data_IF_783181216170
#
_entry.id   IF_783181216170
#
_cell.length_a   1.000
_cell.length_b   1.000
_cell.length_c   1.000
_cell.angle_alpha   90.00
_cell.angle_beta   90.00
_cell.angle_gamma   90.00
#
_symmetry.space_group_name_H-M   'P 1'
#
loop_
_entity.id
_entity.type
_entity.pdbx_description
1 polymer ?
#
# COMPACT_ATOMS: atom_id res chain seq x y z
N UNK A 1 11.38 16.03 -24.47
CA UNK A 1 12.07 14.68 -23.67
C UNK A 1 12.61 15.80 -22.56
N UNK A 2 12.28 14.95 -21.44
CA UNK A 2 12.21 15.16 -19.66
C UNK A 2 13.77 15.37 -19.69
N UNK A 3 14.20 16.72 -19.62
CA UNK A 3 16.15 16.56 -19.15
C UNK A 3 16.40 15.32 -17.79
N UNK A 4 17.26 14.55 -18.12
CA UNK A 4 17.30 13.60 -17.08
C UNK A 4 17.53 13.45 -15.89
N UNK A 5 17.80 14.96 -15.27
CA UNK A 5 17.85 15.47 -13.85
C UNK A 5 16.55 15.73 -13.20
N UNK A 6 15.51 15.84 -14.18
CA UNK A 6 14.15 16.48 -14.06
C UNK A 6 12.98 15.30 -13.70
N UNK A 7 13.45 13.97 -14.22
CA UNK A 7 12.63 12.55 -14.53
C UNK A 7 12.10 12.03 -13.18
N UNK A 8 12.99 12.40 -12.37
CA UNK A 8 11.96 11.42 -10.92
C UNK A 8 11.37 12.49 -10.52
N UNK A 9 11.82 13.62 -10.55
CA UNK A 9 10.77 14.86 -10.05
C UNK A 9 9.73 14.88 -10.43
N UNK A 10 9.41 14.67 -12.31
CA UNK A 10 8.27 14.60 -13.28
C UNK A 10 7.89 13.30 -12.89
N UNK A 11 8.24 12.15 -12.39
CA UNK A 11 7.61 11.26 -11.87
C UNK A 11 7.13 10.66 -10.77
N UNK A 12 7.75 11.45 -9.92
CA UNK A 12 7.19 11.53 -8.67
C UNK A 12 5.91 12.17 -8.44
N UNK A 13 5.87 13.58 -9.34
CA UNK A 13 4.19 14.20 -9.68
C UNK A 13 3.31 13.69 -10.03
N UNK A 14 3.86 12.61 -11.59
CA UNK A 14 2.79 12.16 -12.23
C UNK A 14 2.33 11.12 -11.96
N UNK A 15 2.50 10.19 -10.84
CA UNK A 15 2.07 9.55 -9.70
C UNK A 15 0.83 9.82 -8.92
N UNK A 16 0.65 10.91 -8.55
CA UNK A 16 -0.04 11.56 -8.43
C UNK A 16 -1.35 11.62 -9.14
N UNK A 17 -1.35 11.75 -10.36
CA UNK A 17 -2.34 12.11 -11.40
C UNK A 17 -3.14 10.93 -11.18
N UNK A 18 -3.06 9.62 -11.12
CA UNK A 18 -4.17 8.47 -10.86
C UNK A 18 -4.66 8.94 -9.32
N UNK A 19 -3.66 9.42 -8.46
CA UNK A 19 -4.62 9.62 -6.90
C UNK A 19 -5.38 10.90 -6.98
N UNK A 20 -5.01 12.17 -7.97
CA UNK A 20 -6.05 12.27 -8.27
C UNK A 20 -7.41 11.99 -9.10
N UNK A 21 -6.68 12.03 -9.86
CA UNK A 21 -8.02 11.27 -10.91
C UNK A 21 -9.25 9.96 -9.98
N UNK A 22 -8.84 9.15 -8.82
CA UNK A 22 -9.84 8.23 -7.88
C UNK A 22 -10.40 9.47 -7.08
N UNK A 23 -9.26 10.70 -6.33
CA UNK A 23 -10.30 11.60 -5.65
C UNK A 23 -11.30 12.52 -6.01
N UNK A 24 -10.94 12.74 -7.24
CA UNK A 24 -12.25 13.28 -7.83
C UNK A 24 -13.18 12.25 -8.64
N UNK A 25 -13.10 11.17 -8.78
CA UNK A 25 -13.96 10.29 -9.38
C UNK A 25 -14.71 9.15 -8.18
N UNK A 26 -14.43 9.26 -6.97
CA UNK A 26 -14.55 8.45 -6.12
C UNK A 26 -14.34 9.48 -5.01
N UNK A 27 -15.97 10.15 -4.63
CA UNK A 27 -15.92 10.55 -3.51
C UNK A 27 -16.13 10.26 -2.33
N UNK A 28 -16.73 9.62 -1.79
CA UNK A 28 -17.06 8.86 -0.65
C UNK A 28 -15.60 8.41 -0.38
N UNK A 29 -14.80 7.66 -0.83
CA UNK A 29 -13.17 7.55 -0.03
C UNK A 29 -12.28 8.94 -0.04
N UNK A 30 -12.64 9.97 -0.31
CA UNK A 30 -11.78 11.07 -0.01
C UNK A 30 -10.89 11.39 0.69
N UNK A 31 -11.89 11.21 2.06
CA UNK A 31 -11.31 10.69 3.64
C UNK A 31 -9.99 9.61 3.83
N UNK A 32 -10.31 8.65 3.27
CA UNK A 32 -9.64 7.22 3.53
C UNK A 32 -8.20 7.48 2.69
N UNK A 33 -8.09 8.60 1.57
CA UNK A 33 -7.09 8.48 0.26
C UNK A 33 -6.41 9.20 1.14
N UNK A 34 -6.87 10.54 1.64
CA UNK A 34 -6.04 11.67 2.31
C UNK A 34 -5.88 11.70 3.93
N UNK A 35 -5.90 10.47 4.30
CA UNK A 35 -5.68 9.89 5.72
C UNK A 35 -4.39 8.88 5.07
N UNK A 36 -4.48 7.84 4.19
CA UNK A 36 -4.13 6.45 4.24
C UNK A 36 -2.17 7.29 3.01
N UNK A 37 -2.86 8.93 2.77
CA UNK A 37 -1.64 9.69 1.95
C UNK A 37 -0.82 10.46 3.00
N UNK A 38 -1.30 11.02 4.07
CA UNK A 38 -0.87 11.17 4.53
C UNK A 38 -0.18 10.67 6.13
N UNK A 39 -0.50 9.27 6.18
CA UNK A 39 0.03 8.41 6.89
C UNK A 39 1.01 7.71 6.41
N UNK A 40 1.19 7.72 4.98
CA UNK A 40 2.42 7.12 4.22
C UNK A 40 3.59 8.19 4.00
N UNK A 41 3.04 9.48 3.57
CA UNK A 41 4.30 10.57 3.54
C UNK A 41 5.34 10.24 3.48
N UNK A 42 5.19 10.27 5.38
CA UNK A 42 6.55 10.11 6.39
C UNK A 42 7.68 9.19 5.68
N UNK A 43 6.82 8.35 4.97
CA UNK A 43 7.57 6.74 4.60
C UNK A 43 9.05 7.04 3.59
N UNK A 44 8.60 8.42 2.93
CA UNK A 44 9.50 9.16 2.25
C UNK A 44 10.53 9.49 2.20
N UNK A 45 10.98 9.82 3.91
CA UNK A 45 11.71 10.12 4.44
C UNK A 45 12.61 8.99 5.34
N UNK A 46 12.40 7.73 4.76
CA UNK A 46 13.29 6.85 4.78
C UNK A 46 13.72 6.49 3.51
N UNK A 47 14.04 7.31 2.49
CA UNK A 47 15.30 6.99 1.21
C UNK A 47 16.54 7.29 1.55
N UNK A 48 16.80 7.79 2.68
CA UNK A 48 18.10 7.45 2.59
C UNK A 48 19.17 6.40 3.48
N UNK A 49 17.85 5.20 3.59
CA UNK A 49 18.40 3.67 3.56
C UNK A 49 18.61 3.23 2.26
N UNK A 50 17.84 3.82 1.36
CA UNK A 50 17.89 3.15 -0.20
C UNK A 50 18.77 3.84 -0.77
N UNK A 51 18.92 4.55 -0.88
CA UNK A 51 20.04 5.63 -1.58
C UNK A 51 21.89 5.92 -0.61
N UNK A 52 22.12 5.40 -1.64
CA UNK A 52 22.72 4.49 -2.98
C UNK A 52 22.67 3.07 -3.08
N UNK A 53 22.18 2.65 -2.33
CA UNK A 53 22.58 0.90 -2.57
C UNK A 53 22.03 0.33 -3.29
N UNK A 54 20.17 0.63 -3.32
CA UNK A 54 19.16 0.43 -3.92
C UNK A 54 19.14 0.60 -5.38
N UNK A 55 19.49 2.24 -5.25
CA UNK A 55 19.34 3.26 -6.16
C UNK A 55 19.52 4.60 -6.01
N UNK A 56 20.07 5.37 -6.95
CA UNK A 56 20.15 6.57 -7.24
C UNK A 56 19.81 7.81 -7.93
N UNK A 57 18.93 7.76 -7.89
CA UNK A 57 18.04 9.22 -8.73
C UNK A 57 18.87 10.81 -8.29
N UNK A 58 18.90 11.20 -9.67
CA UNK A 58 18.92 12.76 -9.80
C UNK A 58 17.85 13.30 -8.85
N UNK A 59 18.23 14.08 -7.99
CA UNK A 59 16.93 14.86 -7.19
C UNK A 59 17.15 16.22 -7.38
N UNK A 60 15.55 16.90 -7.07
CA UNK A 60 15.74 18.46 -7.18
C UNK A 60 17.01 19.16 -6.17
N UNK A 61 17.76 19.90 -6.76
CA UNK A 61 19.07 20.39 -5.51
C UNK A 61 19.97 19.82 -5.32
N UNK A 62 19.66 18.37 -5.83
CA UNK A 62 20.22 17.34 -5.73
C UNK A 62 20.55 16.28 -4.67
N UNK A 63 19.65 16.66 -3.73
CA UNK A 63 19.49 16.06 -2.05
C UNK A 63 20.00 14.78 -1.98
N UNK A 64 19.31 13.98 -2.65
CA UNK A 64 19.52 12.60 -2.72
C UNK A 64 21.10 12.26 -2.94
N UNK A 65 22.04 13.16 -3.40
CA UNK A 65 23.26 13.24 -3.95
C UNK A 65 24.13 13.44 -2.53
N UNK A 66 23.69 14.17 -1.81
CA UNK A 66 23.74 15.23 -0.67
C UNK A 66 23.78 14.63 0.72
N UNK A 67 22.92 14.51 0.93
CA UNK A 67 21.96 13.42 1.97
C UNK A 67 21.31 12.16 2.08
N UNK A 68 21.20 11.51 0.94
CA UNK A 68 20.35 10.43 0.31
C UNK A 68 18.71 10.51 0.51
N UNK A 69 18.74 11.86 0.74
CA UNK A 69 17.00 12.28 1.21
C UNK A 69 16.32 12.75 -0.12
N UNK A 70 15.29 12.99 -0.89
CA UNK A 70 14.71 13.46 -1.42
C UNK A 70 13.29 13.88 -1.28
N UNK A 71 12.44 15.09 -2.00
CA UNK A 71 11.36 15.76 -1.64
C UNK A 71 10.28 14.66 -2.19
N UNK A 72 10.74 14.22 -3.54
CA UNK A 72 9.91 13.49 -4.62
C UNK A 72 9.34 12.43 -3.89
N UNK A 73 10.23 11.60 -3.16
CA UNK A 73 10.00 10.24 -2.29
C UNK A 73 8.63 10.14 -1.14
N UNK A 74 8.38 11.92 -0.90
CA UNK A 74 7.54 12.13 0.19
C UNK A 74 6.27 12.14 -0.53
N UNK A 75 6.19 12.99 -1.81
CA UNK A 75 5.20 12.83 -2.74
C UNK A 75 4.80 11.87 -3.53
N UNK A 76 5.49 10.80 -4.12
CA UNK A 76 5.60 9.39 -4.29
C UNK A 76 4.78 8.68 -3.22
N UNK A 77 5.52 8.90 -1.99
CA UNK A 77 5.05 7.63 -1.18
C UNK A 77 3.26 8.31 -0.43
N UNK A 78 2.88 9.92 -0.49
CA UNK A 78 1.66 10.35 -0.56
C UNK A 78 0.73 9.71 -1.18
N UNK A 79 1.11 9.56 -2.55
CA UNK A 79 0.11 9.36 -3.98
C UNK A 79 0.11 7.18 -3.33
N UNK A 80 1.51 6.66 -3.36
CA UNK A 80 0.87 5.28 -3.23
C UNK A 80 0.47 4.87 -1.97
N UNK A 81 0.20 5.53 -1.36
CA UNK A 81 -0.67 4.98 -0.11
C UNK A 81 -1.96 5.43 0.15
N UNK A 82 -2.93 7.37 -0.81
CA UNK A 82 -3.76 7.14 -0.94
C UNK A 82 -4.51 6.22 -2.11
N UNK A 83 -3.84 5.33 -3.30
CA UNK A 83 -4.33 4.95 -4.21
C UNK A 83 -3.98 3.72 -3.83
N UNK A 84 -3.50 3.17 -2.79
CA UNK A 84 -3.34 1.48 -2.39
C UNK A 84 -3.82 1.36 -1.30
N UNK A 85 -4.86 2.05 -0.29
CA UNK A 85 -5.68 2.18 0.31
C UNK A 85 -7.25 2.02 -0.78
N UNK A 86 -7.29 2.40 -1.31
CA UNK A 86 -8.48 2.29 -2.22
C UNK A 86 -8.80 1.81 -3.59
N UNK A 87 -7.90 1.52 -4.34
CA UNK A 87 -7.92 0.80 -5.20
C UNK A 87 -8.78 -0.47 -5.48
N UNK A 88 -8.81 -0.81 -4.34
CA UNK A 88 -10.11 -2.52 -4.11
C UNK A 88 -10.87 -1.33 -4.44
N UNK A 89 -11.54 -0.38 -3.22
CA UNK A 89 -12.75 -0.24 -3.20
C UNK A 89 -13.18 0.85 -4.26
N UNK A 90 -12.81 0.99 -5.04
CA UNK A 90 -12.61 1.95 -6.42
C UNK A 90 -13.13 0.63 -7.19
N UNK A 91 -12.60 -0.29 -7.45
CA UNK A 91 -12.60 -1.10 -8.26
C UNK A 91 -14.06 -2.11 -8.11
N UNK A 92 -14.01 -2.57 -7.07
CA UNK A 92 -15.36 -3.51 -6.54
C UNK A 92 -16.54 -2.22 -5.95
N UNK A 93 -16.60 -1.27 -6.04
CA UNK A 93 -17.67 -0.47 -5.96
C UNK A 93 -18.15 -0.38 -4.07
N UNK A 94 -17.39 -0.95 -3.77
CA UNK A 94 -17.60 -1.67 -2.09
C UNK A 94 -17.25 0.10 -1.42
N UNK A 95 -18.98 0.20 -0.74
CA UNK A 95 -18.33 1.17 0.38
C UNK A 95 -17.66 0.99 1.79
N UNK A 96 -17.31 1.80 2.45
CA UNK A 96 -16.64 1.27 4.00
C UNK A 96 -17.72 1.36 5.03
N UNK A 97 -17.58 0.52 5.58
CA UNK A 97 -18.77 0.57 7.28
C UNK A 97 -17.95 1.02 8.38
N UNK A 98 -18.60 1.23 8.99
CA UNK A 98 -17.70 1.37 10.62
C UNK A 98 -18.16 -0.27 11.39
N UNK A 99 -16.96 -0.89 11.77
CA UNK A 99 -17.31 -2.07 12.75
C UNK A 99 -17.94 -1.83 13.39
N UNK A 100 -19.12 -2.55 14.01
CA UNK A 100 -19.62 -2.48 15.18
C UNK A 100 -18.82 -2.33 16.76
N UNK A 101 -18.97 -2.14 17.95
CA UNK A 101 -18.40 -2.25 18.82
C UNK A 101 -18.29 -3.35 19.51
N UNK A 102 -19.23 -3.98 19.61
CA UNK A 102 -19.15 -5.38 20.24
C UNK A 102 -18.48 -6.71 19.01
N UNK A 103 -18.17 -6.26 18.05
CA UNK A 103 -17.25 -6.98 17.04
C UNK A 103 -15.39 -6.60 17.38
N UNK A 104 -15.57 -5.58 17.66
CA UNK A 104 -14.02 -4.91 18.37
C UNK A 104 -13.65 -5.59 19.58
N UNK A 105 -14.64 -6.26 20.75
CA UNK A 105 -13.97 -6.82 21.72
C UNK A 105 -13.46 -8.28 21.02
N UNK A 106 -13.89 -8.96 19.85
CA UNK A 106 -13.21 -10.25 19.73
C UNK A 106 -11.31 -10.64 19.78
N UNK A 107 -11.23 -11.59 20.31
CA UNK A 107 -10.36 -12.19 21.18
C UNK A 107 -8.88 -11.35 19.94
N UNK A 108 -9.11 -11.77 18.56
CA UNK A 108 -8.29 -11.57 17.61
C UNK A 108 -7.73 -10.19 17.43
N UNK A 109 -8.49 -8.90 17.73
CA UNK A 109 -8.36 -7.64 17.62
C UNK A 109 -7.83 -7.05 18.99
N UNK A 110 -7.24 -8.25 19.98
CA UNK A 110 -6.30 -7.59 21.13
C UNK A 110 -4.72 -7.04 20.48
N UNK A 111 -4.40 -8.20 18.75
CA UNK A 111 -3.42 -8.21 18.15
C UNK A 111 -3.33 -7.03 17.21
N UNK A 112 -4.55 -6.08 17.12
CA UNK A 112 -4.81 -5.60 16.08
C UNK A 112 -3.95 -3.74 15.67
N UNK A 113 -3.05 -3.73 17.16
CA UNK A 113 -2.28 -2.33 16.87
C UNK A 113 -1.10 -3.52 16.59
N UNK A 114 -0.29 -4.36 17.17
CA UNK A 114 0.51 -5.28 16.75
C UNK A 114 0.21 -5.84 15.43
N UNK A 115 -0.62 -6.23 14.67
CA UNK A 115 -0.67 -6.58 13.41
C UNK A 115 -0.08 -5.49 12.00
N UNK A 116 -0.70 -4.03 12.89
CA UNK A 116 -0.65 -2.70 11.68
C UNK A 116 1.12 -2.86 12.15
N UNK A 117 1.59 -2.45 13.13
CA UNK A 117 2.84 -2.24 13.59
C UNK A 117 3.92 -3.17 13.14
N UNK A 118 3.70 -4.56 12.47
CA UNK A 118 4.57 -5.21 11.88
C UNK A 118 5.69 -5.47 11.12
N UNK A 119 5.43 -4.33 9.81
CA UNK A 119 6.37 -3.63 9.30
C UNK A 119 7.80 -2.83 9.73
N UNK A 120 6.66 -2.02 10.70
CA UNK A 120 8.12 -1.15 11.55
C UNK A 120 8.97 -1.79 12.56
N UNK A 121 8.39 -3.28 13.01
CA UNK A 121 9.10 -3.61 13.81
C UNK A 121 9.94 -4.80 13.08
N UNK A 122 9.89 -5.16 12.24
CA UNK A 122 10.42 -6.40 10.78
C UNK A 122 11.31 -5.65 10.20
N UNK A 123 11.54 -4.85 9.96
CA UNK A 123 11.88 -4.15 9.16
C UNK A 123 13.64 -3.33 9.63
N UNK A 124 13.45 -3.00 11.00
CA UNK A 124 14.61 -2.55 11.72
C UNK A 124 15.68 -3.90 12.39
N UNK A 125 14.42 -4.80 12.40
CA UNK A 125 15.26 -6.25 12.81
C UNK A 125 16.54 -6.81 11.40
N UNK A 126 15.81 -6.51 10.47
CA UNK A 126 16.34 -7.53 9.22
C UNK A 126 17.25 -6.46 8.25
N UNK A 127 17.04 -5.41 9.17
CA UNK A 127 18.18 -4.38 7.81
C UNK A 127 19.34 -4.28 8.67
N UNK A 128 19.95 -4.74 9.62
CA UNK A 128 21.50 -4.89 10.20
C UNK A 128 22.18 -5.98 9.08
N UNK A 129 21.79 -6.74 8.60
CA UNK A 129 22.45 -7.85 7.77
C UNK A 129 22.60 -7.84 6.35
N UNK A 130 23.03 -6.45 6.05
CA UNK A 130 24.17 -6.04 4.92
C UNK A 130 23.42 -6.55 3.74
N UNK A 131 22.32 -6.92 4.03
CA UNK A 131 21.74 -7.24 2.45
C UNK A 131 20.73 -5.89 1.93
N UNK A 132 20.66 -5.55 0.54
CA UNK A 132 20.02 -4.87 -0.07
C UNK A 132 19.24 -4.31 0.43
N UNK A 133 18.32 -3.05 1.28
CA UNK A 133 17.29 -2.45 1.96
C UNK A 133 16.29 -2.47 1.59
N UNK A 134 15.80 -3.00 -0.19
CA UNK A 134 14.56 -3.47 -0.62
C UNK A 134 14.39 -4.68 -0.16
N UNK A 135 14.87 -5.83 0.15
CA UNK A 135 14.51 -7.11 0.66
C UNK A 135 13.80 -7.10 2.26
N UNK A 136 14.49 -6.45 3.22
CA UNK A 136 13.65 -6.12 4.43
C UNK A 136 12.33 -5.47 4.37
N UNK A 137 12.83 -4.41 2.99
CA UNK A 137 11.28 -3.75 2.98
C UNK A 137 10.22 -4.36 2.49
N UNK A 138 10.23 -5.29 1.22
CA UNK A 138 9.62 -6.24 1.12
C UNK A 138 9.14 -7.60 1.98
N UNK A 139 9.99 -7.90 2.30
CA UNK A 139 9.80 -8.77 3.80
C UNK A 139 8.93 -8.22 4.74
N UNK A 140 9.07 -7.19 5.09
CA UNK A 140 8.58 -6.74 6.37
C UNK A 140 6.94 -6.27 6.06
N UNK A 141 6.56 -5.21 4.79
CA UNK A 141 5.09 -5.58 4.39
C UNK A 141 4.75 -7.02 4.18
N UNK A 142 5.04 -7.61 3.33
CA UNK A 142 4.23 -9.15 3.38
C UNK A 142 4.11 -9.77 5.25
N UNK A 143 5.29 -9.84 5.45
CA UNK A 143 4.85 -10.34 7.26
C UNK A 143 3.81 -9.65 7.87
N UNK A 144 4.11 -7.96 7.76
CA UNK A 144 2.66 -7.41 7.90
C UNK A 144 1.24 -7.68 7.03
N UNK A 145 1.32 -8.27 6.30
CA UNK A 145 0.11 -7.97 5.52
C UNK A 145 -0.41 -9.75 5.82
N UNK A 146 0.22 -10.67 6.36
CA UNK A 146 -0.05 -12.07 6.70
C UNK A 146 -0.50 -11.50 8.10
N UNK A 147 0.31 -10.50 8.70
CA UNK A 147 -0.42 -10.24 10.50
C UNK A 147 -1.72 -9.43 10.11
N UNK A 148 -2.24 -8.78 9.40
CA UNK A 148 -3.26 -8.34 9.42
C UNK A 148 -4.15 -9.21 8.65
N UNK A 149 -3.78 -10.13 7.98
CA UNK A 149 -4.96 -11.34 7.82
C UNK A 149 -5.49 -11.92 9.36
N UNK A 150 -4.13 -12.52 9.22
CA UNK A 150 -4.45 -13.08 10.23
C UNK A 150 -5.09 -12.66 11.90
N UNK A 151 -5.31 -11.16 12.17
CA UNK A 151 -6.21 -10.20 12.88
C UNK A 151 -7.51 -10.38 11.91
N UNK A 152 -7.23 -10.15 11.24
CA UNK A 152 -8.54 -10.05 10.74
C UNK A 152 -8.51 -10.92 9.16
N UNK A 153 -9.24 -12.10 8.83
CA UNK A 153 -9.07 -12.96 7.91
C UNK A 153 -10.39 -12.66 7.07
N UNK A 154 -11.59 -12.44 7.24
CA UNK A 154 -12.34 -11.71 6.44
C UNK A 154 -11.63 -10.55 5.32
N UNK A 155 -10.49 -10.10 5.64
CA UNK A 155 -9.79 -9.19 4.21
C UNK A 155 -9.08 -9.97 3.63
N UNK A 156 -8.72 -11.04 3.93
CA UNK A 156 -7.71 -12.38 2.69
C UNK A 156 -7.89 -11.70 1.79
N UNK A 157 -9.34 -11.56 0.49
CA UNK A 157 -9.56 -11.29 -0.23
C UNK A 157 -9.66 -9.54 -0.69
N UNK A 158 -9.25 -8.88 0.14
CA UNK A 158 -9.49 -7.80 -0.31
C UNK A 158 -7.29 -7.25 -0.45
N UNK A 159 -7.35 -8.00 0.34
CA UNK A 159 -5.56 -8.11 0.49
C UNK A 159 -4.77 -8.69 -0.55
N UNK A 160 -5.05 -9.98 -1.01
CA UNK A 160 -4.86 -10.15 -2.40
C UNK A 160 -5.17 -9.39 -3.52
N UNK A 161 -6.78 -9.31 -3.73
CA UNK A 161 -7.20 -8.33 -4.87
C UNK A 161 -6.15 -6.99 -5.11
N UNK A 162 -6.59 -6.41 -3.84
CA UNK A 162 -5.81 -4.96 -3.73
C UNK A 162 -3.83 -5.16 -4.25
N UNK A 163 -3.66 -6.28 -3.88
CA UNK A 163 -1.91 -6.60 -3.91
C UNK A 163 -1.94 -6.20 -5.31
N UNK A 164 -2.74 -7.66 -5.83
CA UNK A 164 -2.78 -7.74 -7.58
C UNK A 164 -2.67 -6.33 -8.41
N UNK A 165 -3.72 -5.79 -7.80
CA UNK A 165 -4.37 -4.27 -8.22
C UNK A 165 -3.81 -3.06 -8.49
N UNK A 166 -2.97 -3.35 -6.95
CA UNK A 166 -1.92 -2.12 -7.01
C UNK A 166 -0.53 -2.58 -7.95
N UNK A 167 -0.35 -3.90 -8.15
CA UNK A 167 0.99 -4.20 -8.58
C UNK A 167 0.57 -3.73 -10.05
N UNK A 168 -0.61 -3.84 -10.61
CA UNK A 168 -1.51 -4.03 -12.27
C UNK A 168 -0.63 -2.57 -12.34
N UNK A 169 -1.10 -1.58 -11.43
CA UNK A 169 -1.21 0.01 -11.06
C UNK A 169 0.19 0.53 -11.85
N UNK A 170 0.91 0.22 -10.57
CA UNK A 170 2.34 0.33 -10.06
C UNK A 170 3.28 -0.14 -11.66
N UNK A 171 3.19 -0.92 -12.40
CA UNK A 171 3.24 -1.66 -13.51
C UNK A 171 3.18 -0.67 -15.05
N UNK A 172 1.94 -0.15 -14.93
CA UNK A 172 1.65 0.19 -16.04
C UNK A 172 2.18 2.45 -16.13
N UNK A 173 2.62 2.68 -14.88
CA UNK A 173 2.76 3.70 -14.48
C UNK A 173 4.59 3.73 -14.82
N UNK A 174 4.67 2.39 -14.20
CA UNK A 174 6.73 2.51 -14.63
C UNK A 174 6.83 2.06 -16.11
N UNK A 175 5.67 1.38 -16.72
CA UNK A 175 6.18 1.33 -17.86
C UNK A 175 6.02 2.52 -18.75
N UNK A 176 4.93 3.78 -18.51
CA UNK A 176 5.22 5.07 -18.76
C UNK A 176 5.98 5.81 -18.83
N UNK A 177 7.31 5.25 -17.59
CA UNK A 177 8.35 6.05 -16.96
C UNK A 177 9.13 6.02 -17.93
N UNK A 178 9.74 4.53 -18.19
CA UNK A 178 10.08 3.26 -19.15
C UNK A 178 10.25 4.38 -20.19
N UNK A 179 9.30 4.36 -20.91
CA UNK A 179 8.90 4.70 -22.51
C UNK A 179 9.20 6.36 -22.69
N UNK A 180 8.78 7.12 -21.18
CA UNK A 180 9.11 8.25 -21.40
C UNK A 180 11.14 8.95 -21.17
N UNK A 181 11.64 7.95 -20.51
CA UNK A 181 13.13 8.11 -20.09
C UNK A 181 13.60 6.42 -20.92
N UNK A 182 14.31 6.44 -22.14
CA UNK A 182 14.75 5.48 -22.08
C UNK A 182 16.28 4.93 -21.44
N UNK A 183 16.62 3.80 -21.19
CA UNK A 183 17.68 3.74 -20.45
C UNK A 183 18.36 4.24 -18.90
N UNK A 184 17.14 4.97 -18.62
CA UNK A 184 17.17 6.08 -17.40
C UNK A 184 16.99 4.41 -16.13
N UNK A 185 16.31 4.06 -16.59
CA UNK A 185 16.12 2.26 -14.96
C UNK A 185 17.64 2.14 -15.14
N UNK A 186 18.05 1.79 -16.03
CA UNK A 186 19.84 0.94 -16.05
C UNK A 186 20.42 2.13 -15.63
N UNK A 187 20.38 3.45 -15.72
CA UNK A 187 21.48 4.65 -14.92
C UNK A 187 21.24 4.53 -13.84
N UNK A 188 20.38 4.63 -12.96
CA UNK A 188 19.83 4.90 -11.71
C UNK A 188 19.55 3.47 -10.51
N UNK A 189 19.01 2.73 -10.73
CA UNK A 189 18.92 1.09 -10.29
C UNK A 189 20.49 0.38 -10.12
N UNK A 190 21.06 0.01 -9.09
CA UNK A 190 22.07 -0.94 -8.63
C UNK A 190 21.76 -1.99 -9.29
N UNK A 191 22.13 -2.34 -10.41
CA UNK A 191 22.08 -4.04 -10.66
C UNK A 191 22.91 -4.87 -9.84
N UNK A 192 24.31 -4.61 -9.15
CA UNK A 192 25.43 -5.65 -8.78
C UNK A 192 24.50 -5.54 -7.18
N UNK A 193 23.48 -4.59 -6.61
CA UNK A 193 23.56 -4.76 -5.31
C UNK A 193 21.83 -5.51 -5.39
N UNK A 194 21.49 -6.21 -6.71
CA UNK A 194 20.21 -6.74 -6.72
C UNK A 194 20.43 -8.18 -7.24
N UNK A 195 18.69 -8.80 -7.68
CA UNK A 195 18.80 -10.07 -8.36
C UNK A 195 19.20 -10.03 -9.56
N UNK A 196 19.18 -8.76 -10.73
CA UNK A 196 19.96 -8.89 -11.74
C UNK A 196 18.50 -9.53 -12.58
N UNK A 197 17.58 -9.86 -12.01
CA UNK A 197 16.21 -10.08 -12.45
C UNK A 197 15.58 -9.19 -13.41
N UNK A 198 15.13 -9.19 -14.56
CA UNK A 198 14.47 -7.92 -15.43
C UNK A 198 12.81 -8.71 -15.95
N UNK A 199 12.21 -8.10 -15.42
CA UNK A 199 10.48 -7.94 -15.74
C UNK A 199 10.04 -6.92 -16.42
N UNK A 200 9.89 -6.97 -17.54
CA UNK A 200 9.22 -5.32 -18.55
C UNK A 200 10.47 -4.59 -18.61
N UNK A 201 11.34 -4.80 -18.43
CA UNK A 201 12.57 -4.23 -18.56
C UNK A 201 12.95 -3.21 -16.65
N UNK A 202 11.91 -3.54 -15.85
CA UNK A 202 12.20 -3.68 -14.50
C UNK A 202 12.79 -4.21 -13.56
N UNK A 203 13.39 -3.84 -12.43
CA UNK A 203 14.05 -4.94 -12.04
C UNK A 203 12.70 -5.82 -10.84
N UNK A 204 12.90 -7.43 -10.48
CA UNK A 204 11.92 -8.00 -10.07
C UNK A 204 11.58 -7.59 -8.48
N UNK A 205 12.31 -6.83 -7.95
CA UNK A 205 12.53 -6.13 -6.62
C UNK A 205 11.03 -5.30 -6.19
N UNK A 206 11.48 -4.43 -7.65
CA UNK A 206 10.21 -3.31 -7.97
C UNK A 206 8.87 -3.78 -8.00
N UNK A 207 8.83 -4.90 -8.42
CA UNK A 207 7.53 -5.46 -8.79
C UNK A 207 7.43 -6.19 -7.21
N UNK A 208 7.78 -6.87 -7.02
CA UNK A 208 7.59 -7.57 -5.37
C UNK A 208 7.23 -6.23 -4.31
N UNK A 209 8.38 -5.42 -4.24
CA UNK A 209 8.07 -4.27 -3.65
C UNK A 209 6.69 -4.10 -3.96
N UNK A 210 6.13 -3.54 -5.31
CA UNK A 210 4.62 -3.07 -5.43
C UNK A 210 3.86 -3.71 -5.15
N UNK A 211 3.32 -5.62 -5.23
CA UNK A 211 3.26 -6.53 -4.85
C UNK A 211 2.67 -6.47 -3.11
N UNK A 212 3.46 -6.39 -2.68
CA UNK A 212 3.83 -6.46 -1.38
C UNK A 212 3.24 -5.40 -0.72
N UNK A 213 3.54 -4.05 -1.14
CA UNK A 213 3.23 -2.64 -0.79
C UNK A 213 1.25 -2.64 -0.68
N UNK A 214 0.76 -3.01 -1.84
CA UNK A 214 -0.42 -3.34 -2.27
C UNK A 214 -1.29 -4.06 -1.45
N UNK A 215 -0.71 -5.30 -0.63
CA UNK A 215 -0.94 -6.31 0.18
C UNK A 215 -1.25 -5.68 1.31
N UNK A 216 -0.48 -5.13 1.80
CA UNK A 216 -0.33 -4.40 3.00
C UNK A 216 -1.27 -3.11 2.82
N UNK A 217 -0.98 -2.16 2.79
CA UNK A 217 -2.02 -0.98 2.09
C UNK A 217 -3.10 -1.14 1.90
N UNK A 218 -3.74 -2.03 1.19
CA UNK A 218 -5.31 -2.45 0.70
C UNK A 218 -5.93 -3.02 2.03
N UNK A 219 -5.37 -3.10 3.00
CA UNK A 219 -6.32 -3.54 4.51
C UNK A 219 -5.95 -2.94 5.10
N UNK A 220 -4.79 -1.78 5.47
CA UNK A 220 -4.37 -1.40 6.66
C UNK A 220 -5.41 -0.30 7.68
N UNK A 221 -5.95 0.26 6.30
CA UNK A 221 -7.01 1.56 6.15
C UNK A 221 -7.94 0.98 7.49
N UNK A 222 -8.44 -0.38 6.76
CA UNK A 222 -9.71 -1.22 7.84
C UNK A 222 -9.23 -1.32 8.94
N UNK A 223 -7.93 -1.79 9.18
CA UNK A 223 -7.10 -1.50 10.72
C UNK A 223 -7.25 -0.03 11.26
N UNK A 224 -6.98 1.04 11.02
CA UNK A 224 -6.37 2.15 11.29
C UNK A 224 -7.50 3.01 12.28
N UNK A 225 -8.78 2.46 11.38
CA UNK A 225 -9.82 3.38 11.60
C UNK A 225 -11.06 1.91 11.96
N UNK A 226 -11.16 1.05 12.24
CA UNK A 226 -12.08 0.51 12.23
C UNK A 226 -13.27 -0.39 10.99
N UNK A 227 -12.84 0.30 10.37
CA UNK A 227 -13.90 0.19 8.90
C UNK A 227 -13.18 -1.28 8.28
N UNK A 228 -15.00 -1.71 7.75
CA UNK A 228 -14.93 -2.72 7.10
C UNK A 228 -15.49 -3.05 5.36
N UNK A 229 -15.15 -3.33 4.39
CA UNK A 229 -15.93 -2.99 3.57
C UNK A 229 -17.49 -3.93 3.69
N UNK A 230 -18.64 -3.15 3.24
CA UNK A 230 -19.32 -3.37 3.41
C UNK A 230 -20.21 -4.67 2.68
N UNK A 231 -20.92 -5.49 3.70
CA UNK A 231 -21.50 -6.58 3.23
C UNK A 231 -22.57 -6.39 1.89
N UNK A 232 -22.67 -7.21 1.01
CA UNK A 232 -22.98 -7.52 0.51
C UNK A 232 -24.92 -8.14 0.77
N UNK A 233 -25.90 -7.58 1.11
CA UNK A 233 -27.35 -7.43 1.43
C UNK A 233 -27.94 -9.20 1.59
N UNK A 234 -26.98 -9.78 0.37
CA UNK A 234 -27.31 -11.56 0.18
C UNK A 234 -26.97 -11.85 1.28
N UNK A 235 -26.03 -11.37 2.42
CA UNK A 235 -25.37 -12.46 3.38
C UNK A 235 -25.79 -11.80 5.02
N UNK A 236 -27.47 -10.74 4.49
CA UNK A 236 -28.13 -10.39 6.52
C UNK A 236 -29.34 -11.13 5.84
N UNK A 237 -29.82 -12.08 5.13
CA UNK A 237 -31.14 -12.54 5.44
C UNK A 237 -31.12 -14.03 5.90
N UNK A 238 -30.05 -14.40 6.38
CA UNK A 238 -29.61 -15.33 6.69
C UNK A 238 -29.27 -15.81 8.06
N UNK A 239 -29.65 -14.43 9.12
CA UNK A 239 -30.41 -14.72 10.70
C UNK A 239 -31.47 -15.01 10.43
N UNK A 240 -32.19 -16.29 11.39
CA UNK A 240 -33.26 -16.79 11.52
C UNK A 240 -33.88 -15.73 12.83
N UNK A 241 -34.72 -14.91 12.07
CA UNK A 241 -35.92 -13.77 13.41
C UNK A 241 -36.35 -14.79 14.38
N UNK A 242 -35.73 -14.77 15.46
CA UNK A 242 -36.39 -15.76 17.04
C UNK A 242 -37.76 -15.63 16.25
N UNK A 243 -38.21 -16.44 16.25
CA UNK A 243 -39.80 -17.17 16.05
C UNK A 243 -40.30 -16.25 17.70
N UNK A 244 -41.35 -15.35 17.58
CA UNK A 244 -42.03 -14.88 18.71
C UNK A 244 -42.48 -16.06 19.19
N UNK A 245 -42.40 -16.00 20.45
CA UNK A 245 -42.89 -17.75 21.16
C UNK A 245 -44.82 -16.72 21.56
N UNK A 246 -45.28 -17.86 20.33
CA UNK A 246 -46.71 -17.93 20.90
C UNK A 246 -46.60 -17.95 22.44
N UNK A 247 -47.16 -17.26 23.39
CA UNK A 247 -47.76 -17.84 24.39
C UNK A 247 -48.84 -18.71 24.03
N UNK A 248 -49.07 -19.03 24.66
CA UNK A 248 -50.26 -20.61 25.32
C UNK A 248 -50.98 -20.26 26.19
N UNK A 249 -52.87 -20.44 26.33
CA UNK A 249 -53.16 -20.43 27.28
C UNK A 249 -53.79 -19.63 28.43
N UNK A 250 -54.77 -19.65 29.13
CA UNK A 250 -56.43 -20.32 29.46
C UNK A 250 -56.53 -19.49 29.82
N UNK A 251 -57.93 -19.49 29.42
CA UNK A 251 -59.14 -18.88 30.87
C UNK A 251 -60.01 -17.51 30.33
#
# INVERSE_FOLDING_TARGET
MIAHEYVWTFWSVAFLLPWAALFLLVPEQRRIMLRASLLTAPLGLSQPLFVPEYWNPPSLLGLAQRTGFDIESVLFSFGLGGVGAVLYNAVTRKASEPVPPQERCHRRHKHHISALLTPLVVFPVLYPWGWNPIYPAIIAMLVGAIANVGCRPELLGKTILGGILFLVYYTLLFLGFQASAPGYVDQIWNWDAITGIRVLGMPIEELLFAGAFGCYWSGAYEHIFWMRPARTEAAQSTRPHARAAKEPHHG
#
